data_IF_869564098547
#
_entry.id   IF_869564098547
#
_cell.length_a   1.000
_cell.length_b   1.000
_cell.length_c   1.000
_cell.angle_alpha   90.00
_cell.angle_beta   90.00
_cell.angle_gamma   90.00
#
_symmetry.space_group_name_H-M   'P 1'
#
loop_
_entity.id
_entity.type
_entity.pdbx_description
1 polymer ?
#
# COMPACT_ATOMS: atom_id res chain seq x y z
N UNK A 1 -8.94 -52.78 -18.76
CA UNK A 1 -9.20 -53.50 -17.46
C UNK A 1 -7.97 -54.42 -18.06
N UNK A 2 -7.03 -54.02 -17.51
CA UNK A 2 -4.94 -54.69 -17.46
C UNK A 2 -4.79 -54.23 -16.13
N UNK A 3 -4.67 -55.24 -15.28
CA UNK A 3 -3.72 -54.23 -13.83
C UNK A 3 -2.41 -53.92 -14.20
N UNK A 4 -1.75 -53.57 -13.18
CA UNK A 4 -0.29 -54.02 -13.34
C UNK A 4 0.30 -54.73 -12.25
N UNK A 5 1.24 -55.28 -11.86
CA UNK A 5 2.02 -55.52 -10.77
C UNK A 5 3.49 -56.50 -11.76
N UNK A 6 4.50 -56.40 -11.28
CA UNK A 6 6.19 -56.67 -11.03
C UNK A 6 6.96 -55.61 -10.87
N UNK A 7 7.89 -55.56 -10.55
CA UNK A 7 8.76 -56.51 -9.21
C UNK A 7 9.92 -56.00 -8.36
N UNK A 8 10.23 -55.82 -7.10
CA UNK A 8 11.15 -56.38 -6.33
C UNK A 8 11.86 -55.15 -6.37
N UNK A 9 13.45 -54.97 -5.37
CA UNK A 9 13.29 -55.75 -4.04
C UNK A 9 14.31 -54.58 -3.61
N UNK A 10 13.90 -54.96 -2.18
CA UNK A 10 15.41 -54.62 -1.19
C UNK A 10 16.36 -54.89 -1.55
N UNK A 11 17.57 -54.25 -1.41
CA UNK A 11 18.66 -54.39 -0.42
C UNK A 11 19.25 -53.29 0.17
N UNK A 12 19.38 -53.80 1.43
CA UNK A 12 20.31 -53.20 2.44
C UNK A 12 21.50 -53.48 2.92
N UNK A 13 21.90 -52.42 3.60
CA UNK A 13 23.22 -52.90 3.90
C UNK A 13 25.28 -52.42 3.13
N UNK A 14 26.02 -51.27 3.62
CA UNK A 14 26.77 -51.08 4.51
C UNK A 14 27.13 -49.89 5.28
N UNK A 15 27.03 -50.51 6.53
CA UNK A 15 27.59 -49.68 7.21
C UNK A 15 29.02 -49.73 7.29
N UNK A 16 30.19 -49.07 6.73
CA UNK A 16 31.91 -49.57 7.69
C UNK A 16 32.00 -48.32 8.90
N UNK A 17 32.45 -49.15 9.60
CA UNK A 17 32.40 -48.84 10.76
C UNK A 17 34.42 -48.75 10.67
N UNK A 18 34.87 -47.12 11.12
CA UNK A 18 36.56 -47.21 10.60
C UNK A 18 36.64 -45.81 11.34
N UNK A 19 37.35 -45.93 12.30
CA UNK A 19 38.50 -45.03 12.61
C UNK A 19 38.82 -44.39 13.97
N UNK A 20 38.75 -44.83 15.13
CA UNK A 20 38.93 -44.46 16.50
C UNK A 20 40.35 -43.52 16.17
N UNK A 21 40.19 -42.32 16.42
CA UNK A 21 41.44 -41.49 16.73
C UNK A 21 41.52 -40.65 18.01
N UNK A 22 42.04 -40.70 19.12
CA UNK A 22 41.61 -39.64 20.21
C UNK A 22 43.15 -38.85 19.95
N UNK A 23 43.29 -37.27 19.86
CA UNK A 23 44.15 -36.51 20.98
C UNK A 23 43.24 -34.35 20.99
N UNK A 24 43.78 -34.85 21.94
CA UNK A 24 43.12 -33.63 22.65
C UNK A 24 44.48 -32.38 22.47
N UNK A 25 44.20 -31.02 21.86
CA UNK A 25 44.94 -30.04 22.06
C UNK A 25 44.25 -28.37 22.45
N UNK A 26 44.63 -27.94 23.72
CA UNK A 26 43.95 -26.97 24.71
C UNK A 26 44.54 -25.51 23.60
N UNK A 27 43.66 -24.97 23.48
CA UNK A 27 43.16 -23.11 23.50
C UNK A 27 44.30 -21.82 23.21
N UNK A 28 44.23 -20.89 22.65
CA UNK A 28 44.04 -19.95 23.27
C UNK A 28 42.67 -19.43 22.75
N UNK A 29 41.69 -18.68 23.29
CA UNK A 29 40.74 -17.44 22.78
C UNK A 29 41.42 -16.40 22.46
N UNK A 30 40.69 -16.32 20.86
CA UNK A 30 40.98 -14.99 19.93
C UNK A 30 40.41 -14.31 20.26
N UNK A 31 40.42 -12.80 20.77
CA UNK A 31 40.02 -12.03 21.32
C UNK A 31 38.88 -10.93 19.89
N UNK A 32 37.83 -11.05 19.99
CA UNK A 32 36.81 -10.35 19.02
C UNK A 32 36.33 -9.16 19.33
N UNK A 33 37.05 -7.89 19.07
CA UNK A 33 37.04 -6.57 18.70
C UNK A 33 35.71 -6.25 18.04
N UNK A 34 34.65 -6.31 18.30
CA UNK A 34 33.34 -6.43 17.23
C UNK A 34 33.40 -4.77 17.90
N UNK A 35 34.02 -4.43 16.46
CA UNK A 35 33.79 -2.47 16.42
C UNK A 35 32.00 -2.61 16.23
N UNK A 36 31.71 -2.59 17.24
CA UNK A 36 29.84 -1.43 16.92
C UNK A 36 30.03 -0.63 16.16
N UNK A 37 30.25 0.03 14.99
CA UNK A 37 29.95 0.53 13.67
C UNK A 37 28.60 0.91 14.07
N UNK A 38 28.02 1.76 14.59
CA UNK A 38 26.55 2.04 14.95
C UNK A 38 26.13 2.60 13.26
N UNK A 39 25.07 1.47 12.51
CA UNK A 39 24.87 1.81 11.43
C UNK A 39 23.96 2.80 11.40
N UNK A 40 24.43 3.56 10.39
CA UNK A 40 23.01 5.22 10.30
C UNK A 40 21.68 4.22 10.32
N UNK A 41 21.25 4.93 11.19
CA UNK A 41 19.57 4.45 11.32
C UNK A 41 18.99 4.69 10.42
N UNK A 42 18.74 3.89 8.95
CA UNK A 42 17.94 4.16 7.85
C UNK A 42 16.56 3.52 8.84
N UNK A 43 15.38 4.90 8.57
CA UNK A 43 13.96 4.72 9.23
C UNK A 43 13.70 3.07 8.60
N UNK A 44 13.25 2.08 9.50
CA UNK A 44 12.44 1.23 9.03
C UNK A 44 11.77 1.64 7.94
N UNK A 45 10.94 1.12 7.10
CA UNK A 45 10.43 1.18 5.90
C UNK A 45 9.11 1.16 6.81
N UNK A 46 8.32 2.36 6.87
CA UNK A 46 6.94 2.31 7.27
C UNK A 46 6.15 1.17 6.82
N UNK A 47 5.46 0.37 8.25
CA UNK A 47 4.89 -1.08 7.28
C UNK A 47 3.87 -0.64 6.89
N UNK A 48 3.69 -0.79 5.43
CA UNK A 48 2.55 -0.18 4.36
C UNK A 48 1.59 -1.42 4.51
N UNK A 49 0.57 -1.09 5.21
CA UNK A 49 -0.56 -1.74 5.55
C UNK A 49 -1.56 -2.28 4.21
N UNK A 50 -0.97 -2.99 3.52
CA UNK A 50 -2.22 -3.71 2.36
C UNK A 50 -3.56 -3.79 2.74
N UNK A 51 -4.74 -3.50 2.24
CA UNK A 51 -5.92 -3.38 2.57
C UNK A 51 -6.69 -3.35 0.64
N UNK A 52 -7.46 -4.60 0.61
CA UNK A 52 -8.36 -4.49 -0.31
C UNK A 52 -9.98 -3.83 -0.34
N UNK A 53 -10.51 -3.33 -1.36
CA UNK A 53 -12.07 -3.27 -0.92
C UNK A 53 -13.14 -4.18 -0.89
N UNK A 54 -13.61 -3.81 0.21
CA UNK A 54 -14.39 -5.34 0.55
C UNK A 54 -15.79 -5.36 -1.07
N UNK A 55 -16.04 -4.53 -2.05
CA UNK A 55 -16.85 -4.64 -2.62
C UNK A 55 -15.87 -5.28 -4.45
N UNK A 56 -14.95 -5.06 -4.32
CA UNK A 56 -14.26 -5.12 -5.74
C UNK A 56 -12.99 -6.06 -5.62
N UNK A 57 -12.53 -5.94 -3.90
CA UNK A 57 -11.08 -6.95 -4.07
C UNK A 57 -10.08 -6.08 -4.71
N UNK A 58 -10.29 -4.94 -4.63
CA UNK A 58 -9.25 -4.09 -5.25
C UNK A 58 -8.05 -3.81 -4.40
N UNK A 59 -6.86 -4.14 -4.83
CA UNK A 59 -5.86 -4.13 -3.81
C UNK A 59 -5.00 -2.74 -3.37
N UNK A 60 -5.17 -2.18 -1.99
CA UNK A 60 -4.18 -0.68 -1.81
C UNK A 60 -3.61 -0.69 -0.79
N UNK A 61 -2.37 0.81 -0.24
CA UNK A 61 -2.22 1.16 0.89
C UNK A 61 -3.12 1.95 1.34
N UNK A 62 -4.05 2.36 2.23
CA UNK A 62 -4.65 3.12 2.61
C UNK A 62 -3.83 3.88 3.24
N UNK A 63 -3.48 5.47 2.82
CA UNK A 63 -2.83 6.39 4.11
C UNK A 63 -3.36 6.33 5.22
N UNK A 64 -2.34 6.59 6.14
CA UNK A 64 -2.31 6.97 7.91
C UNK A 64 -3.56 7.56 8.37
N UNK A 65 -3.51 8.73 7.70
CA UNK A 65 -4.47 9.73 7.49
C UNK A 65 -6.11 9.43 7.50
N UNK A 66 -6.29 9.16 6.15
CA UNK A 66 -7.67 7.85 6.36
C UNK A 66 -7.98 7.27 7.44
N UNK A 67 -7.79 6.67 8.22
CA UNK A 67 -7.75 6.16 9.34
C UNK A 67 -8.48 4.78 9.50
N UNK A 68 -8.25 3.68 10.71
CA UNK A 68 -8.97 2.26 9.97
C UNK A 68 -9.96 1.87 9.90
N UNK A 69 -10.88 1.22 8.86
CA UNK A 69 -12.17 1.23 8.45
C UNK A 69 -12.50 0.43 7.49
N UNK A 70 -13.60 -0.25 7.09
CA UNK A 70 -13.85 -0.25 5.83
C UNK A 70 -13.62 0.87 4.45
N UNK A 71 -12.35 0.54 3.25
CA UNK A 71 -12.07 1.26 2.59
C UNK A 71 -12.80 0.49 0.68
N UNK A 72 -13.09 1.89 0.54
CA UNK A 72 -13.84 1.52 -1.15
C UNK A 72 -13.14 1.95 -1.94
N UNK A 73 -12.76 1.89 -3.12
CA UNK A 73 -12.01 2.32 -4.47
C UNK A 73 -12.76 2.37 -5.05
N UNK A 74 -12.76 3.96 -5.61
CA UNK A 74 -13.61 4.09 -7.02
C UNK A 74 -12.61 4.91 -7.80
N UNK A 75 -12.19 3.73 -8.77
CA UNK A 75 -11.39 4.36 -9.74
C UNK A 75 -11.13 3.07 -11.03
N UNK A 76 -9.96 2.75 -11.74
CA UNK A 76 -9.27 1.92 -12.18
C UNK A 76 -9.09 0.97 -11.56
N UNK A 77 -9.30 -0.59 -11.64
CA UNK A 77 -8.45 -1.86 -10.69
C UNK A 77 -8.14 -2.58 -11.94
N UNK A 78 -6.19 -2.38 -12.13
CA UNK A 78 -5.58 -3.09 -12.80
C UNK A 78 -4.65 -3.99 -12.43
N UNK A 79 -4.79 -5.16 -12.97
CA UNK A 79 -3.66 -6.39 -11.78
C UNK A 79 -4.25 -7.09 -10.60
N UNK A 80 -5.57 -6.38 -10.19
CA UNK A 80 -6.10 -6.68 -8.71
C UNK A 80 -5.71 -5.32 -7.96
N UNK A 81 -4.85 -4.47 -8.78
CA UNK A 81 -4.50 -3.25 -7.69
C UNK A 81 -4.89 -2.18 -8.06
N UNK A 82 -5.51 -1.24 -7.06
CA UNK A 82 -6.23 0.30 -7.41
C UNK A 82 -4.41 1.28 -8.38
N UNK A 83 -5.26 1.98 -9.56
CA UNK A 83 -4.37 2.44 -10.41
C UNK A 83 -5.33 3.32 -10.83
N UNK A 84 -4.49 4.64 -11.59
CA UNK A 84 -5.13 5.73 -12.26
C UNK A 84 -5.36 6.82 -10.89
N UNK A 85 -5.99 7.42 -11.89
CA UNK A 85 -6.85 8.85 -10.73
C UNK A 85 -8.15 8.16 -10.22
N UNK A 86 -8.19 8.27 -9.26
CA UNK A 86 -9.58 7.74 -8.10
C UNK A 86 -9.71 8.29 -6.47
N UNK A 87 -10.55 8.01 -5.99
CA UNK A 87 -10.91 8.15 -4.53
C UNK A 87 -11.20 6.57 -3.62
N UNK A 88 -10.21 6.70 -2.26
CA UNK A 88 -10.41 5.56 -1.50
C UNK A 88 -11.36 6.50 -0.43
N UNK A 89 -12.92 5.85 -0.05
CA UNK A 89 -13.17 6.17 1.06
C UNK A 89 -13.60 5.55 1.91
N UNK A 90 -13.64 6.19 2.91
CA UNK A 90 -13.68 5.31 4.35
C UNK A 90 -15.31 5.37 5.15
N UNK A 91 -15.85 3.95 4.92
CA UNK A 91 -17.40 4.14 5.32
C UNK A 91 -17.22 3.39 7.06
N UNK A 92 -17.86 3.97 7.69
CA UNK A 92 -18.29 3.31 9.44
C UNK A 92 -19.71 3.35 9.14
N UNK A 93 -20.40 2.51 8.67
CA UNK A 93 -21.93 2.03 8.46
C UNK A 93 -22.00 2.91 7.06
N UNK A 94 -23.48 3.56 7.95
CA UNK A 94 -23.91 4.79 7.15
C UNK A 94 -23.47 5.65 7.04
N UNK A 95 -22.12 6.13 8.15
CA UNK A 95 -21.40 7.54 7.91
C UNK A 95 -20.09 7.11 7.07
N UNK A 96 -20.15 8.64 6.27
CA UNK A 96 -18.95 8.57 5.19
C UNK A 96 -17.90 9.41 5.94
N UNK A 97 -16.70 8.71 6.39
CA UNK A 97 -15.47 8.77 6.95
C UNK A 97 -14.59 10.13 5.91
N UNK A 98 -13.28 10.18 6.54
CA UNK A 98 -11.99 10.38 5.68
C UNK A 98 -11.93 10.11 4.10
N UNK A 99 -11.90 10.89 3.18
CA UNK A 99 -11.73 10.35 2.14
C UNK A 99 -10.18 10.84 1.22
N UNK A 100 -9.35 9.94 0.59
CA UNK A 100 -8.57 10.40 -0.37
C UNK A 100 -8.35 10.73 -2.02
N UNK A 101 -8.54 11.55 -2.38
CA UNK A 101 -8.81 12.39 -3.87
C UNK A 101 -7.01 11.89 -4.76
N UNK A 102 -6.83 11.11 -5.55
CA UNK A 102 -5.66 11.92 -6.19
C UNK A 102 -5.33 10.53 -7.34
N UNK A 103 -3.58 10.23 -7.14
CA UNK A 103 -3.54 9.16 -8.46
C UNK A 103 -2.62 7.80 -7.18
N UNK A 104 -2.83 6.91 -7.92
CA UNK A 104 -2.40 5.42 -7.66
C UNK A 104 -1.73 4.51 -8.74
N UNK A 105 -0.90 4.30 -8.27
CA UNK A 105 -0.31 3.41 -9.28
C UNK A 105 0.38 1.84 -8.58
N UNK A 106 -0.16 1.17 -8.77
CA UNK A 106 0.20 -0.54 -8.06
C UNK A 106 -0.35 -0.53 -6.96
N UNK A 107 -1.40 -0.15 -6.39
CA UNK A 107 -2.09 0.11 -5.32
C UNK A 107 -1.38 1.12 -4.38
N UNK A 108 -0.60 1.62 -5.16
CA UNK A 108 0.66 2.83 -3.88
C UNK A 108 0.12 4.29 -3.89
N UNK A 109 -0.45 4.85 -3.25
CA UNK A 109 -1.04 6.79 -3.50
C UNK A 109 0.51 6.87 -4.00
N UNK A 110 0.39 7.71 -4.84
CA UNK A 110 1.76 8.73 -5.44
C UNK A 110 1.42 10.11 -5.09
N UNK A 111 0.49 10.62 -4.93
CA UNK A 111 -0.05 11.84 -4.68
C UNK A 111 -1.39 12.39 -5.06
N UNK A 112 -1.90 13.31 -3.64
CA UNK A 112 -3.23 13.73 -3.89
C UNK A 112 -3.44 14.35 -2.37
N UNK A 113 -4.57 14.37 -2.51
CA UNK A 113 -5.82 15.38 -0.96
C UNK A 113 -6.64 14.20 -0.28
N UNK A 114 -6.10 14.67 1.25
CA UNK A 114 -6.81 13.78 1.78
C UNK A 114 -7.77 14.98 2.58
N UNK A 115 -9.61 14.66 2.27
CA UNK A 115 -10.20 15.39 2.58
C UNK A 115 -10.65 15.09 4.26
N UNK A 116 -10.29 15.74 5.57
CA UNK A 116 -10.61 15.93 6.45
C UNK A 116 -11.77 16.44 7.10
N UNK A 117 -12.70 16.16 8.36
CA UNK A 117 -13.60 17.00 8.67
C UNK A 117 -12.91 18.30 8.77
N UNK A 118 -11.68 18.69 9.05
CA UNK A 118 -11.07 20.43 9.95
C UNK A 118 -10.36 20.54 8.34
N UNK A 119 -10.09 20.25 7.29
CA UNK A 119 -9.80 20.82 6.23
C UNK A 119 -8.98 19.47 5.20
N UNK A 120 -8.11 19.96 4.20
CA UNK A 120 -7.25 19.14 3.42
C UNK A 120 -5.50 19.12 4.06
N UNK A 121 -5.52 17.57 4.09
CA UNK A 121 -3.78 17.12 3.58
C UNK A 121 -3.73 17.04 2.00
N UNK A 122 -2.42 17.58 1.76
CA UNK A 122 -1.99 17.59 0.05
C UNK A 122 -0.66 17.05 0.43
N UNK A 123 -0.45 16.49 -0.48
CA UNK A 123 1.17 16.50 -0.85
C UNK A 123 1.59 14.96 -1.58
N UNK A 124 2.63 14.31 -1.58
CA UNK A 124 2.88 12.92 -2.09
C UNK A 124 2.75 12.21 -1.22
N UNK A 125 2.57 10.77 -1.50
CA UNK A 125 3.31 9.51 -0.37
C UNK A 125 4.05 9.56 0.10
N UNK A 126 4.11 9.78 1.04
CA UNK A 126 6.00 9.53 1.93
C UNK A 126 5.56 9.03 3.26
N UNK A 127 6.31 8.38 4.00
CA UNK A 127 5.73 7.56 5.31
C UNK A 127 4.82 6.89 5.56
N UNK A 128 4.44 6.45 4.62
CA UNK A 128 2.77 5.88 4.86
C UNK A 128 1.49 6.79 4.92
N UNK A 129 2.02 8.17 4.44
CA UNK A 129 0.18 9.34 3.97
C UNK A 129 0.44 10.22 3.17
N UNK A 130 -0.34 10.55 3.03
CA UNK A 130 -0.10 12.14 1.91
C UNK A 130 -0.23 13.08 2.64
N UNK A 131 1.39 13.74 2.47
CA UNK A 131 2.00 15.00 2.61
C UNK A 131 2.70 14.64 3.98
N UNK A 132 3.31 13.39 3.92
CA UNK A 132 4.11 12.91 5.34
C UNK A 132 5.95 13.12 5.19
N UNK A 133 6.18 13.65 6.30
CA UNK A 133 7.27 14.36 6.26
C UNK A 133 7.42 15.64 6.40
N UNK A 134 8.74 16.47 5.80
CA UNK A 134 8.63 17.98 5.39
C UNK A 134 7.04 18.33 4.89
N UNK A 135 7.13 19.71 5.11
CA UNK A 135 6.02 20.48 4.80
C UNK A 135 6.32 20.55 3.22
N UNK A 136 5.75 19.92 2.54
CA UNK A 136 5.15 19.91 1.29
C UNK A 136 5.64 21.27 0.76
N UNK A 137 6.60 21.77 -0.46
CA UNK A 137 6.75 22.79 -1.35
C UNK A 137 5.41 23.74 -2.02
N UNK A 138 5.60 24.47 -2.08
CA UNK A 138 4.01 25.59 -2.59
C UNK A 138 3.51 24.71 -4.12
N UNK A 139 4.62 24.13 -4.74
CA UNK A 139 4.52 23.09 -6.10
C UNK A 139 3.71 22.22 -5.81
N UNK A 140 3.89 21.52 -5.27
CA UNK A 140 3.43 20.19 -4.35
C UNK A 140 2.45 20.27 -3.98
N UNK A 141 1.92 21.26 -3.25
CA UNK A 141 0.33 21.33 -3.01
C UNK A 141 -0.25 21.22 -4.20
N UNK A 142 -0.04 22.44 -4.70
CA UNK A 142 -1.04 22.65 -6.37
C UNK A 142 -0.97 21.83 -6.94
N UNK A 143 0.10 21.09 -7.04
CA UNK A 143 -0.07 19.97 -7.72
C UNK A 143 -0.83 18.68 -7.31
N UNK A 144 -0.87 18.41 -6.32
CA UNK A 144 -1.41 17.52 -5.19
C UNK A 144 -2.90 17.74 -5.69
N UNK A 145 -3.62 19.24 -5.46
CA UNK A 145 -5.25 19.88 -5.26
C UNK A 145 -5.59 19.41 -6.87
N UNK A 146 -4.71 19.78 -7.88
CA UNK A 146 -4.68 19.34 -9.30
C UNK A 146 -5.14 18.11 -9.68
N UNK A 147 -4.31 17.34 -9.32
CA UNK A 147 -4.55 15.52 -9.29
C UNK A 147 -6.22 15.24 -8.16
N UNK A 148 -6.10 15.79 -7.12
CA UNK A 148 -7.30 15.58 -6.81
C UNK A 148 -8.37 16.18 -7.50
N UNK A 149 -8.75 16.91 -7.72
CA UNK A 149 -9.94 18.01 -8.59
C UNK A 149 -9.87 16.96 -9.95
N UNK A 150 -9.21 16.17 -11.04
CA UNK A 150 -8.65 15.25 -11.93
C UNK A 150 -9.56 14.29 -11.41
N UNK A 151 -9.34 13.74 -10.31
CA UNK A 151 -9.97 12.45 -9.84
C UNK A 151 -11.43 12.78 -9.37
N UNK A 152 -11.86 13.86 -8.74
CA UNK A 152 -12.71 14.01 -8.58
C UNK A 152 -14.15 13.98 -9.63
N UNK A 153 -13.30 14.51 -10.91
CA UNK A 153 -14.38 14.80 -12.12
C UNK A 153 -14.04 13.30 -12.08
N UNK A 154 -13.08 12.78 -12.70
CA UNK A 154 -13.11 11.09 -12.89
C UNK A 154 -14.80 10.76 -12.00
N UNK A 155 -14.72 10.67 -10.96
CA UNK A 155 -15.30 9.82 -10.14
C UNK A 155 -16.95 10.67 -10.47
N UNK A 156 -16.84 11.85 -10.52
CA UNK A 156 -18.53 12.70 -11.42
C UNK A 156 -18.81 11.95 -12.57
N UNK A 157 -17.98 11.67 -13.27
CA UNK A 157 -18.32 11.11 -14.74
C UNK A 157 -18.89 9.35 -14.74
N UNK A 158 -18.03 8.74 -13.59
CA UNK A 158 -18.09 7.27 -13.48
C UNK A 158 -19.86 7.65 -12.92
N UNK A 159 -19.74 8.23 -11.89
CA UNK A 159 -21.58 8.28 -11.20
C UNK A 159 -22.69 8.64 -12.52
N UNK A 160 -21.99 9.38 -13.28
CA UNK A 160 -23.09 10.03 -14.15
C UNK A 160 -23.29 8.75 -14.93
N UNK A 161 -22.75 8.14 -15.70
CA UNK A 161 -22.95 6.63 -16.44
C UNK A 161 -23.47 5.80 -15.54
N UNK A 162 -23.37 5.78 -14.45
CA UNK A 162 -24.22 5.03 -13.67
C UNK A 162 -25.52 5.39 -13.12
N UNK A 163 -25.92 6.51 -13.47
CA UNK A 163 -27.43 7.18 -13.94
C UNK A 163 -27.67 7.65 -12.54
N UNK A 164 -26.70 7.97 -11.91
CA UNK A 164 -26.44 8.60 -10.82
C UNK A 164 -26.04 10.12 -10.27
N UNK A 165 -26.90 11.01 -11.13
CA UNK A 165 -27.03 12.58 -11.28
C UNK A 165 -27.03 12.96 -9.91
N UNK A 166 -27.19 13.03 -8.54
CA UNK A 166 -26.80 13.63 -7.16
C UNK A 166 -25.09 13.12 -6.73
N UNK A 167 -24.94 11.98 -7.15
CA UNK A 167 -23.69 11.78 -6.74
C UNK A 167 -22.19 12.64 -7.73
N UNK A 168 -22.84 12.12 -8.99
CA UNK A 168 -22.35 13.09 -10.23
C UNK A 168 -22.13 14.25 -9.81
N UNK A 169 -22.61 15.53 -9.19
CA UNK A 169 -23.37 16.85 -9.48
C UNK A 169 -22.25 17.08 -7.89
N UNK A 170 -22.47 16.14 -6.97
CA UNK A 170 -21.57 16.27 -5.91
C UNK A 170 -20.06 16.38 -6.07
N UNK A 171 -19.49 15.38 -6.87
CA UNK A 171 -18.32 14.94 -7.14
C UNK A 171 -17.60 16.13 -7.99
N UNK A 172 -18.77 17.16 -8.53
CA UNK A 172 -17.99 18.47 -9.84
C UNK A 172 -18.22 19.20 -8.96
N UNK A 173 -19.00 19.46 -7.72
CA UNK A 173 -18.93 20.37 -7.18
C UNK A 173 -17.56 20.46 -6.04
N UNK A 174 -17.35 19.18 -5.74
CA UNK A 174 -16.34 18.98 -5.04
C UNK A 174 -14.32 19.00 -5.84
N UNK A 175 -14.60 18.86 -7.27
CA UNK A 175 -13.50 18.92 -7.99
C UNK A 175 -13.08 20.55 -8.23
N UNK A 176 -14.47 21.31 -8.27
CA UNK A 176 -14.22 22.99 -8.55
C UNK A 176 -13.61 23.28 -7.09
N UNK A 177 -14.04 22.84 -5.64
CA UNK A 177 -13.78 23.41 -4.84
C UNK A 177 -12.24 23.34 -4.80
N UNK A 178 -11.78 21.79 -4.80
CA UNK A 178 -10.52 21.71 -4.93
C UNK A 178 -9.33 22.50 -5.67
N UNK A 179 -9.59 22.54 -6.80
CA UNK A 179 -9.35 23.61 -7.64
C UNK A 179 -8.95 24.85 -7.45
N UNK A 180 -9.76 25.70 -6.77
CA UNK A 180 -9.69 27.00 -5.90
C UNK A 180 -8.63 27.03 -4.95
N UNK A 181 -8.00 25.69 -4.52
CA UNK A 181 -6.81 25.26 -3.47
C UNK A 181 -5.58 26.10 -4.56
N UNK A 182 -5.92 25.89 -5.97
CA UNK A 182 -4.24 25.61 -7.01
C UNK A 182 -4.23 27.61 -6.97
N UNK A 183 -5.23 28.61 -6.95
CA UNK A 183 -5.30 30.12 -7.40
C UNK A 183 -4.26 30.52 -6.22
#
# INVERSE_FOLDING_TARGET
MEGPFTTGARIMAKRVFGGIRRSPVILPIALVMILYLNGTGGAAPADLHWSEDPGSHCEFIAPASLTSGPTFWIGACIDGKASGEGMLRRRDGDRAGPAFFGRMKDGIPEIGVIDLAEGYRAGSFSDGDIGGGAEPDQQKRIDAFRIAAEAARSISVKYAGENNAGSAHLYEELAKTLELQTD
#
